data_IF_246047563524
#
_entry.id   IF_246047563524
#
_cell.length_a   1.000
_cell.length_b   1.000
_cell.length_c   1.000
_cell.angle_alpha   90.00
_cell.angle_beta   90.00
_cell.angle_gamma   90.00
#
_symmetry.space_group_name_H-M   'P 1'
#
loop_
_entity.id
_entity.type
_entity.pdbx_description
1 polymer ?
#
# COMPACT_ATOMS: atom_id res chain seq x y z
N UNK A 1 7.04 57.78 -46.67
CA UNK A 1 7.17 57.63 -45.03
C UNK A 1 6.27 56.77 -44.74
N UNK A 2 6.19 55.96 -44.34
CA UNK A 2 5.30 55.11 -43.52
C UNK A 2 5.34 55.12 -42.44
N UNK A 3 4.23 55.11 -41.42
CA UNK A 3 4.21 55.49 -40.13
C UNK A 3 4.31 53.86 -39.69
N UNK A 4 5.38 53.66 -38.82
CA UNK A 4 5.73 52.29 -37.90
C UNK A 4 4.70 52.16 -36.56
N UNK A 5 3.72 50.94 -36.87
CA UNK A 5 2.93 50.81 -36.14
C UNK A 5 3.44 49.83 -34.33
N UNK A 6 3.46 50.54 -33.24
CA UNK A 6 4.20 50.31 -31.97
C UNK A 6 3.37 49.33 -31.40
N UNK A 7 2.47 48.60 -31.79
CA UNK A 7 1.49 47.72 -31.56
C UNK A 7 1.79 45.70 -31.71
N UNK A 8 2.09 45.93 -32.13
CA UNK A 8 2.17 44.37 -32.58
C UNK A 8 3.23 43.61 -31.44
N UNK A 9 4.56 44.63 -30.71
CA UNK A 9 4.84 43.87 -30.06
C UNK A 9 4.59 43.43 -28.47
N UNK A 10 3.44 44.24 -28.24
CA UNK A 10 2.61 43.94 -26.83
C UNK A 10 2.00 42.38 -27.26
N UNK A 11 1.62 42.29 -27.81
CA UNK A 11 0.39 41.21 -28.22
C UNK A 11 1.69 39.28 -28.17
N UNK A 12 2.76 39.62 -28.43
CA UNK A 12 3.80 38.53 -27.88
C UNK A 12 4.02 38.41 -26.17
N UNK A 13 4.07 39.36 -25.50
CA UNK A 13 4.50 39.62 -24.20
C UNK A 13 3.17 38.68 -23.17
N UNK A 14 1.88 38.92 -23.84
CA UNK A 14 1.26 38.17 -22.70
C UNK A 14 0.56 36.66 -23.28
N UNK A 15 1.56 36.01 -23.99
CA UNK A 15 1.50 34.54 -24.17
C UNK A 15 2.67 33.71 -23.46
N UNK A 16 3.19 34.08 -22.62
CA UNK A 16 4.48 33.94 -21.94
C UNK A 16 4.02 33.80 -20.11
N UNK A 17 2.40 33.62 -19.83
CA UNK A 17 2.37 33.68 -18.18
C UNK A 17 1.34 32.75 -18.37
N UNK A 18 1.20 31.67 -18.67
CA UNK A 18 0.27 30.71 -19.03
C UNK A 18 0.86 29.59 -18.65
N UNK A 19 1.72 29.03 -18.00
CA UNK A 19 2.04 27.63 -17.52
C UNK A 19 2.62 27.49 -16.20
N UNK A 20 1.55 27.71 -15.78
CA UNK A 20 1.88 27.56 -14.16
C UNK A 20 1.31 26.08 -13.90
N UNK A 21 2.28 25.34 -13.73
CA UNK A 21 1.99 23.95 -13.94
C UNK A 21 1.38 24.08 -11.95
N UNK A 22 -0.22 24.05 -11.50
CA UNK A 22 -0.93 23.46 -10.66
C UNK A 22 -0.37 22.00 -10.45
N UNK A 23 0.54 22.27 -8.96
CA UNK A 23 1.54 21.55 -8.03
C UNK A 23 -0.08 21.48 -7.44
N UNK A 24 -0.32 20.83 -7.34
CA UNK A 24 -2.04 20.48 -6.75
C UNK A 24 -1.53 20.79 -5.51
N UNK A 25 -2.25 22.07 -4.58
CA UNK A 25 -2.18 22.34 -3.07
C UNK A 25 -2.47 21.54 -2.40
N UNK A 26 -1.13 21.28 -1.72
CA UNK A 26 -1.29 20.05 -0.41
C UNK A 26 -2.90 20.47 0.65
N UNK A 27 -3.35 19.41 0.16
CA UNK A 27 -4.61 19.49 1.21
C UNK A 27 -4.83 18.94 2.45
N UNK A 28 -4.22 19.96 3.57
CA UNK A 28 -4.23 19.57 5.15
C UNK A 28 -5.51 19.61 5.13
N UNK A 29 -5.76 17.87 5.84
CA UNK A 29 -6.71 17.69 7.08
C UNK A 29 -6.84 18.67 8.43
N UNK A 30 -7.50 19.28 8.78
CA UNK A 30 -7.68 20.19 9.41
C UNK A 30 -8.38 19.46 10.78
N UNK A 31 -8.25 20.17 12.36
CA UNK A 31 -8.05 19.59 13.66
C UNK A 31 -10.18 19.74 13.04
N UNK A 32 -10.51 18.54 13.90
CA UNK A 32 -12.36 18.45 13.57
C UNK A 32 -13.10 17.94 12.14
N UNK A 33 -12.49 17.89 11.17
CA UNK A 33 -12.06 17.24 10.50
C UNK A 33 -13.25 15.94 10.27
N UNK A 34 -13.97 14.86 9.95
CA UNK A 34 -14.36 13.71 10.21
C UNK A 34 -14.68 13.24 8.80
N UNK A 35 -14.72 11.82 8.73
CA UNK A 35 -15.98 10.74 7.37
C UNK A 35 -16.50 10.20 8.01
N UNK A 36 -17.82 10.10 7.64
CA UNK A 36 -18.72 8.52 7.62
C UNK A 36 -18.89 7.85 6.11
N UNK A 37 -18.92 6.83 6.75
CA UNK A 37 -19.25 5.52 5.81
C UNK A 37 -19.93 5.90 4.43
N UNK A 38 -21.06 6.61 5.11
CA UNK A 38 -21.75 6.63 3.70
C UNK A 38 -22.37 8.45 3.21
N UNK A 39 -22.54 9.03 2.27
CA UNK A 39 -22.91 10.58 1.78
C UNK A 39 -20.95 10.72 0.90
N UNK A 40 -20.92 12.40 0.34
CA UNK A 40 -20.18 12.77 -0.03
C UNK A 40 -19.05 12.74 0.98
N UNK A 41 -18.71 12.81 2.09
CA UNK A 41 -17.61 12.87 3.05
C UNK A 41 -17.39 11.33 3.16
N UNK A 42 -16.71 10.53 2.29
CA UNK A 42 -16.46 8.90 2.93
C UNK A 42 -14.86 9.09 2.95
N UNK A 43 -14.34 9.47 2.15
CA UNK A 43 -12.75 9.72 2.24
C UNK A 43 -12.14 11.37 1.91
N UNK A 44 -10.59 11.23 2.38
CA UNK A 44 -9.84 12.15 1.96
C UNK A 44 -9.28 11.80 0.78
N UNK A 45 -9.39 12.38 -0.21
CA UNK A 45 -8.36 12.22 -1.57
C UNK A 45 -6.53 12.88 -1.35
N UNK A 46 -5.73 12.23 -2.25
CA UNK A 46 -4.40 12.71 -2.45
C UNK A 46 -4.26 14.51 -3.38
N UNK A 47 -3.21 15.14 -3.24
CA UNK A 47 -3.27 16.64 -4.23
C UNK A 47 -3.95 15.91 -5.38
N UNK A 48 -3.22 14.70 -6.18
CA UNK A 48 -3.37 14.02 -7.63
C UNK A 48 -4.72 13.61 -7.50
N UNK A 49 -5.68 12.79 -6.38
CA UNK A 49 -6.75 12.36 -6.95
C UNK A 49 -6.24 10.77 -6.68
N UNK A 50 -4.98 10.18 -7.08
CA UNK A 50 -4.50 9.05 -7.41
C UNK A 50 -4.95 7.90 -6.40
N UNK A 51 -4.80 8.53 -4.62
CA UNK A 51 -5.20 7.78 -3.53
C UNK A 51 -6.28 8.71 -2.81
N UNK A 52 -7.06 7.75 -2.23
CA UNK A 52 -7.88 7.63 -1.13
C UNK A 52 -7.97 7.11 0.25
N UNK A 53 -8.05 7.76 1.40
CA UNK A 53 -8.07 7.65 2.55
C UNK A 53 -9.66 7.21 3.12
N UNK A 54 -10.40 6.75 3.93
CA UNK A 54 -11.91 6.67 4.27
C UNK A 54 -12.24 5.22 4.45
N UNK A 55 -13.64 5.57 4.26
CA UNK A 55 -14.46 4.23 4.10
C UNK A 55 -14.76 3.80 2.76
N UNK A 56 -14.42 1.97 2.57
CA UNK A 56 -14.88 1.41 1.44
C UNK A 56 -15.40 0.29 1.81
N UNK A 57 -16.98 0.35 0.84
CA UNK A 57 -17.72 -0.61 1.14
C UNK A 57 -17.10 -1.72 1.15
N UNK A 58 -17.82 -2.77 1.97
CA UNK A 58 -17.32 -4.02 1.64
C UNK A 58 -17.92 -4.86 0.66
N UNK A 59 -16.85 -5.78 0.19
CA UNK A 59 -17.54 -6.58 -1.34
C UNK A 59 -19.22 -7.52 -0.41
N UNK A 60 -20.12 -8.19 -1.10
CA UNK A 60 -21.12 -8.90 -0.61
C UNK A 60 -21.80 -8.39 0.80
N UNK A 61 -21.34 -7.21 1.41
CA UNK A 61 -21.70 -6.59 2.70
C UNK A 61 -22.02 -4.85 2.68
N UNK A 62 -22.90 -4.14 1.35
CA UNK A 62 -22.45 -2.91 1.94
C UNK A 62 -23.47 -2.32 2.89
N UNK A 63 -24.07 -2.95 4.19
CA UNK A 63 -23.56 -2.40 5.35
C UNK A 63 -22.46 -2.61 6.38
N UNK A 64 -21.19 -2.81 5.51
CA UNK A 64 -19.65 -3.01 6.20
C UNK A 64 -18.48 -2.12 5.42
N UNK A 65 -17.95 -1.14 5.96
CA UNK A 65 -16.92 -0.68 5.41
C UNK A 65 -15.63 -0.90 6.15
N UNK A 66 -14.59 -0.96 5.46
CA UNK A 66 -13.19 -0.49 6.03
C UNK A 66 -12.70 0.31 5.91
N UNK A 67 -12.13 0.66 6.97
CA UNK A 67 -11.11 1.95 6.70
C UNK A 67 -9.56 1.80 6.03
N UNK A 68 -9.20 2.31 5.03
CA UNK A 68 -8.72 1.62 3.93
C UNK A 68 -8.06 3.28 3.35
N UNK A 69 -6.99 3.05 2.57
CA UNK A 69 -6.43 3.66 1.75
C UNK A 69 -5.95 2.78 0.03
N UNK A 70 -6.63 3.10 -0.36
CA UNK A 70 -6.79 2.67 -1.92
C UNK A 70 -6.64 3.33 -3.27
N UNK A 71 -6.46 2.72 -4.32
CA UNK A 71 -5.76 3.26 -5.35
C UNK A 71 -7.41 4.01 -6.35
N UNK A 72 -7.79 5.05 -5.83
CA UNK A 72 -8.82 6.07 -6.10
C UNK A 72 -9.10 5.91 -7.75
N UNK A 73 -8.19 6.38 -8.51
CA UNK A 73 -8.18 6.67 -9.84
C UNK A 73 -8.76 4.95 -10.96
N UNK A 74 -8.32 3.87 -9.86
CA UNK A 74 -8.77 2.63 -10.67
C UNK A 74 -9.93 1.64 -10.14
N UNK A 75 -10.88 1.53 -11.36
CA UNK A 75 -11.88 1.25 -11.52
C UNK A 75 -12.53 0.30 -9.92
N UNK A 76 -11.66 -0.66 -9.67
CA UNK A 76 -11.95 -1.85 -9.04
C UNK A 76 -11.36 -1.29 -6.90
N UNK A 77 -10.93 -0.07 -7.27
CA UNK A 77 -10.68 0.33 -6.29
C UNK A 77 -9.46 -0.39 -4.89
N UNK A 78 -8.69 -0.78 -5.99
CA UNK A 78 -7.33 -2.01 -5.05
C UNK A 78 -6.81 -1.40 -4.28
N UNK A 79 -7.23 -1.78 -3.09
CA UNK A 79 -6.74 -1.54 -1.25
C UNK A 79 -4.98 -1.44 -1.27
N UNK A 80 -4.80 -0.42 -1.04
CA UNK A 80 -2.84 -0.67 -0.72
C UNK A 80 -2.97 -0.68 1.06
N UNK A 81 -3.39 -0.21 1.73
CA UNK A 81 -3.34 -0.62 3.17
C UNK A 81 -4.87 -0.60 3.89
N UNK A 82 -5.11 -1.11 4.79
CA UNK A 82 -6.17 -0.91 5.66
C UNK A 82 -5.68 -1.31 7.59
N UNK A 83 -6.46 -0.95 8.16
CA UNK A 83 -6.83 -0.63 9.44
C UNK A 83 -6.83 -1.74 10.02
N UNK A 84 -6.24 -2.33 11.28
CA UNK A 84 -6.23 -3.20 12.06
C UNK A 84 -6.01 -2.85 13.36
N UNK A 85 -7.09 -3.73 14.05
CA UNK A 85 -6.95 -4.00 15.73
C UNK A 85 -6.15 -4.00 16.15
N UNK A 86 -5.98 -4.18 17.71
CA UNK A 86 -5.26 -4.64 18.24
C UNK A 86 -4.71 -6.46 18.23
N UNK A 87 -5.57 -6.57 18.01
CA UNK A 87 -5.82 -8.66 17.74
C UNK A 87 -5.37 -8.66 15.69
N UNK A 88 -4.75 -7.47 15.19
CA UNK A 88 -4.32 -7.94 14.00
C UNK A 88 -5.60 -8.32 13.03
N UNK A 89 -6.47 -8.02 13.40
CA UNK A 89 -7.82 -8.15 12.28
C UNK A 89 -8.55 -6.60 11.50
N UNK A 90 -8.87 -6.76 10.50
CA UNK A 90 -9.10 -5.66 9.87
C UNK A 90 -10.42 -5.20 10.56
N UNK A 91 -10.08 -3.64 10.77
CA UNK A 91 -11.39 -2.72 11.42
C UNK A 91 -12.51 -2.46 10.29
N UNK A 92 -13.52 -3.05 11.02
CA UNK A 92 -14.73 -2.91 9.88
C UNK A 92 -15.78 -2.43 10.68
N UNK A 93 -16.42 -1.37 10.49
CA UNK A 93 -17.61 -0.64 10.99
C UNK A 93 -19.05 -0.54 10.42
N UNK A 94 -20.23 -0.33 10.86
CA UNK A 94 -21.23 0.01 10.19
C UNK A 94 -21.07 1.35 9.77
N UNK A 95 -22.73 1.71 9.14
CA UNK A 95 -22.32 3.07 8.17
C UNK A 95 -23.01 4.25 8.97
N UNK A 96 -23.26 4.04 10.30
CA UNK A 96 -22.98 5.13 11.60
C UNK A 96 -22.00 5.83 11.93
N UNK A 97 -21.18 5.00 11.43
CA UNK A 97 -19.77 5.27 12.25
C UNK A 97 -18.70 6.25 12.14
N UNK A 98 -17.67 6.87 12.70
CA UNK A 98 -17.20 8.48 12.43
C UNK A 98 -15.94 8.33 12.62
N UNK A 99 -15.45 8.26 11.72
CA UNK A 99 -13.94 9.16 11.68
C UNK A 99 -13.13 10.30 11.81
N UNK A 100 -12.81 10.70 13.02
CA UNK A 100 -12.65 12.14 13.38
C UNK A 100 -11.21 12.14 13.70
N UNK A 101 -10.39 13.95 12.84
CA UNK A 101 -9.55 13.95 13.63
C UNK A 101 -9.87 15.20 14.67
N UNK A 102 -9.57 14.77 15.86
CA UNK A 102 -9.98 15.91 17.28
C UNK A 102 -9.49 16.88 17.16
N UNK A 103 -9.79 17.52 17.97
CA UNK A 103 -8.91 19.16 19.02
C UNK A 103 -7.92 18.83 19.02
N UNK A 104 -7.48 18.14 20.01
CA UNK A 104 -6.54 17.41 19.95
C UNK A 104 -5.16 16.37 19.52
N UNK A 105 -5.43 16.61 17.86
CA UNK A 105 -5.01 15.89 17.31
C UNK A 105 -4.77 14.74 17.35
N UNK A 106 -5.94 14.20 17.50
CA UNK A 106 -5.93 11.99 18.04
C UNK A 106 -7.00 12.12 16.77
N UNK A 107 -6.68 11.33 15.74
CA UNK A 107 -7.44 10.35 15.01
C UNK A 107 -8.14 8.87 15.85
N UNK A 108 -9.69 9.39 15.96
CA UNK A 108 -10.43 8.68 16.33
C UNK A 108 -11.39 8.10 15.56
N UNK A 109 -11.62 6.49 15.29
CA UNK A 109 -12.67 5.91 14.57
C UNK A 109 -13.57 5.40 15.73
N UNK A 110 -14.76 5.93 15.60
CA UNK A 110 -15.36 5.27 16.68
C UNK A 110 -17.13 4.82 15.84
N UNK A 111 -18.21 3.57 16.56
CA UNK A 111 -19.07 3.04 16.25
C UNK A 111 -19.89 3.94 16.41
N UNK A 112 -21.36 3.36 16.20
CA UNK A 112 -22.58 3.94 16.30
C UNK A 112 -22.76 3.92 18.00
N UNK A 113 -22.21 3.35 19.02
CA UNK A 113 -22.54 3.43 20.39
C UNK A 113 -21.73 4.37 20.83
N UNK A 114 -20.49 4.97 20.59
CA UNK A 114 -19.50 5.97 20.46
C UNK A 114 -18.36 5.51 21.04
N UNK A 115 -18.49 3.88 21.07
CA UNK A 115 -16.93 3.10 21.45
C UNK A 115 -16.25 3.95 20.47
N UNK A 116 -14.59 3.95 20.98
CA UNK A 116 -13.63 4.01 19.87
C UNK A 116 -13.14 2.53 19.75
N UNK A 117 -13.41 2.05 18.44
CA UNK A 117 -13.19 0.98 17.43
C UNK A 117 -11.46 1.01 17.45
N UNK A 118 -11.02 2.23 16.69
CA UNK A 118 -10.00 2.27 15.98
C UNK A 118 -9.13 3.55 16.74
N UNK A 119 -7.68 3.77 17.10
CA UNK A 119 -6.81 4.82 16.97
C UNK A 119 -5.36 4.69 16.72
N UNK A 120 -4.54 5.01 16.03
CA UNK A 120 -3.87 4.65 15.54
C UNK A 120 -2.44 4.97 16.79
N UNK A 121 -3.62 5.62 18.37
CA UNK A 121 -2.53 6.13 19.56
C UNK A 121 -1.31 7.23 19.68
N UNK A 122 -1.39 7.87 18.51
CA UNK A 122 -0.32 9.10 18.56
C UNK A 122 -1.52 10.27 18.33
N UNK A 123 -1.33 11.15 19.22
CA UNK A 123 -1.93 11.95 19.80
C UNK A 123 -0.63 13.59 19.14
N UNK A 124 -1.83 14.78 19.21
CA UNK A 124 -0.85 15.80 18.93
C UNK A 124 -0.27 15.94 17.62
N UNK A 125 -1.32 15.73 16.82
CA UNK A 125 -0.94 16.05 15.28
C UNK A 125 -1.71 17.50 15.47
N UNK A 126 -1.08 18.23 14.53
CA UNK A 126 -1.65 19.54 14.12
C UNK A 126 -2.79 19.67 12.63
N UNK A 127 -2.13 18.45 11.85
CA UNK A 127 -3.16 18.11 10.88
C UNK A 127 -2.96 16.90 10.46
N UNK A 128 -3.60 16.04 9.34
CA UNK A 128 -3.76 14.96 9.20
C UNK A 128 -3.31 15.01 7.34
N UNK A 129 -2.50 14.40 6.53
CA UNK A 129 -2.33 14.57 5.14
C UNK A 129 -2.34 12.72 4.42
N UNK A 130 -3.11 12.84 3.42
CA UNK A 130 -2.43 11.40 1.91
C UNK A 130 -1.94 12.48 0.83
N UNK A 131 -0.68 11.40 0.83
CA UNK A 131 0.35 11.59 0.10
C UNK A 131 -0.01 11.02 -1.71
N UNK A 132 0.73 11.98 -2.25
CA UNK A 132 0.56 11.36 -4.04
C UNK A 132 1.75 9.78 -4.02
N UNK A 133 2.13 9.77 -2.80
CA UNK A 133 2.66 8.08 -2.54
C UNK A 133 1.64 7.11 -2.33
N UNK A 134 0.24 7.69 -1.59
CA UNK A 134 -0.35 6.64 -0.99
C UNK A 134 0.20 6.55 0.43
N UNK A 135 0.58 7.44 1.42
CA UNK A 135 1.40 7.59 2.34
C UNK A 135 0.23 8.82 3.14
N UNK A 136 -0.85 8.07 4.04
CA UNK A 136 -1.77 8.37 4.94
C UNK A 136 -0.99 8.97 6.35
N UNK A 137 -0.66 10.62 6.62
CA UNK A 137 0.34 10.86 7.83
C UNK A 137 0.08 11.64 8.63
N UNK A 138 -0.40 11.74 10.11
CA UNK A 138 -0.29 12.87 11.06
C UNK A 138 0.52 13.39 11.76
N UNK A 139 1.17 14.41 11.30
CA UNK A 139 1.53 15.80 11.13
C UNK A 139 1.73 16.43 12.48
N UNK A 140 2.60 16.35 13.35
CA UNK A 140 2.95 17.54 14.65
C UNK A 140 3.35 18.50 13.65
N UNK A 141 2.95 20.18 14.85
CA UNK A 141 3.42 21.33 14.55
C UNK A 141 4.75 22.14 14.19
N UNK A 142 5.73 20.75 14.48
CA UNK A 142 7.00 20.63 14.12
C UNK A 142 7.08 20.19 12.43
N UNK A 143 6.17 19.99 12.01
CA UNK A 143 6.46 19.67 10.33
C UNK A 143 6.50 18.23 10.65
N UNK A 144 6.86 16.92 11.68
CA UNK A 144 7.40 15.95 11.70
C UNK A 144 6.08 15.06 11.36
N UNK A 145 5.94 14.12 11.12
CA UNK A 145 5.26 12.34 10.88
C UNK A 145 5.45 11.83 12.42
N UNK A 146 3.86 11.78 12.83
CA UNK A 146 3.68 11.54 14.46
C UNK A 146 3.10 9.88 13.94
N UNK A 147 2.79 9.66 13.38
CA UNK A 147 2.40 8.36 12.64
C UNK A 147 2.15 8.37 10.93
N UNK A 148 2.27 7.44 10.39
CA UNK A 148 2.06 6.95 9.16
C UNK A 148 1.76 5.50 9.02
N UNK A 149 0.93 5.20 7.46
CA UNK A 149 0.37 4.01 7.04
C UNK A 149 1.47 3.28 6.73
N UNK A 150 2.85 4.16 6.26
CA UNK A 150 4.21 3.53 5.52
C UNK A 150 4.99 2.74 6.48
N UNK A 151 4.79 3.08 7.98
CA UNK A 151 5.59 2.61 9.14
C UNK A 151 4.59 1.00 9.90
N UNK A 152 3.04 1.30 9.39
CA UNK A 152 2.61 -0.15 9.60
C UNK A 152 1.50 -0.78 8.71
N UNK A 153 2.67 -1.21 7.68
CA UNK A 153 1.94 -1.87 6.27
C UNK A 153 0.54 -3.05 6.50
N UNK A 154 -0.22 -3.39 6.11
CA UNK A 154 -1.16 -4.63 5.60
C UNK A 154 -0.61 -5.89 4.69
N UNK A 155 -0.85 -5.89 3.91
CA UNK A 155 -0.48 -7.08 3.32
C UNK A 155 0.43 -6.86 1.54
N UNK A 156 0.62 -5.39 1.10
CA UNK A 156 0.99 -4.42 0.29
C UNK A 156 2.05 -3.44 0.67
N UNK A 157 3.26 -2.81 0.39
CA UNK A 157 3.90 -1.81 0.33
C UNK A 157 3.64 -0.87 -1.23
N UNK A 158 4.15 0.40 -0.73
CA UNK A 158 3.94 1.47 -1.73
C UNK A 158 5.60 1.67 -2.15
N UNK A 159 5.74 2.16 -3.54
CA UNK A 159 6.90 3.44 -3.97
C UNK A 159 7.39 4.42 -2.92
N UNK A 160 8.60 4.39 -2.89
CA UNK A 160 9.18 5.73 -1.63
C UNK A 160 8.92 4.73 -0.33
N UNK A 161 8.28 3.78 -0.06
CA UNK A 161 8.04 3.18 1.18
C UNK A 161 9.33 2.14 1.60
N UNK A 162 10.18 2.61 3.05
CA UNK A 162 11.29 2.15 3.52
C UNK A 162 10.50 1.09 5.25
N UNK A 163 10.97 -0.15 5.39
CA UNK A 163 11.00 -0.94 6.49
C UNK A 163 11.92 -1.47 7.03
N UNK A 164 12.68 -0.32 8.24
CA UNK A 164 13.40 -0.82 9.07
C UNK A 164 13.75 -1.69 9.63
N UNK A 165 14.98 -2.61 9.78
CA UNK A 165 15.24 -3.50 10.97
C UNK A 165 14.90 -2.49 12.18
N UNK A 166 14.57 -2.76 13.09
CA UNK A 166 14.40 -1.99 14.34
C UNK A 166 14.14 -3.54 15.26
N UNK A 167 13.73 -2.95 16.44
CA UNK A 167 13.22 -3.88 17.87
C UNK A 167 11.69 -4.52 17.64
N UNK A 168 10.93 -3.91 16.99
CA UNK A 168 10.09 -4.59 16.75
C UNK A 168 10.01 -4.93 14.70
N UNK A 169 9.44 -6.34 14.52
CA UNK A 169 9.57 -6.26 13.73
C UNK A 169 8.36 -5.73 12.78
N UNK A 170 8.74 -5.69 11.38
CA UNK A 170 7.71 -5.00 10.55
C UNK A 170 7.88 -5.90 9.28
N UNK A 171 5.94 -6.47 9.56
CA UNK A 171 5.41 -7.29 8.94
C UNK A 171 4.61 -7.22 7.86
N UNK A 172 4.36 -7.46 6.60
CA UNK A 172 3.07 -8.19 5.94
C UNK A 172 2.40 -8.89 5.80
N UNK A 173 1.16 -8.87 6.43
CA UNK A 173 0.29 -10.42 6.44
C UNK A 173 -0.60 -10.48 4.96
N UNK A 174 -0.08 -11.73 4.91
CA UNK A 174 -1.47 -11.96 3.09
C UNK A 174 -3.04 -11.70 3.83
N UNK A 175 -3.88 -11.82 2.85
CA UNK A 175 -5.11 -11.56 3.33
C UNK A 175 -5.65 -13.26 2.94
N UNK A 176 -6.49 -13.35 3.45
CA UNK A 176 -7.13 -14.77 3.44
C UNK A 176 -7.60 -15.24 2.16
N UNK A 177 -8.03 -14.62 1.28
CA UNK A 177 -8.22 -14.49 -0.55
C UNK A 177 -8.95 -13.05 -0.68
N UNK A 178 -8.52 -12.79 -2.39
CA UNK A 178 -8.42 -11.55 -2.68
C UNK A 178 -9.28 -10.51 -2.38
N UNK A 179 -10.06 -10.65 -1.57
CA UNK A 179 -10.90 -9.71 -1.26
C UNK A 179 -12.36 -9.98 -0.09
N UNK A 180 -11.23 -10.62 0.49
CA UNK A 180 -11.13 -10.96 2.49
C UNK A 180 -10.22 -10.35 2.69
N UNK A 181 -10.34 -9.72 3.89
CA UNK A 181 -9.36 -8.57 4.71
C UNK A 181 -8.97 -9.48 5.71
N UNK A 182 -9.51 -10.25 6.01
CA UNK A 182 -9.09 -11.46 7.66
C UNK A 182 -7.41 -12.00 7.30
N UNK A 183 -6.54 -11.85 8.09
CA UNK A 183 -5.38 -12.79 7.80
C UNK A 183 -5.16 -13.99 7.36
N UNK A 184 -4.70 -14.30 6.65
CA UNK A 184 -4.17 -14.88 5.49
C UNK A 184 -3.09 -15.91 6.19
N UNK A 185 -2.41 -17.18 5.48
CA UNK A 185 -1.70 -18.07 5.98
C UNK A 185 -0.05 -18.21 5.92
N UNK A 186 0.24 -16.65 5.04
CA UNK A 186 1.39 -16.35 5.07
C UNK A 186 1.84 -14.33 5.34
N UNK A 187 3.21 -14.80 6.50
CA UNK A 187 3.63 -13.35 6.44
C UNK A 187 5.60 -13.10 5.58
N UNK A 188 5.39 -12.11 5.53
CA UNK A 188 6.80 -11.47 5.21
C UNK A 188 7.11 -10.83 6.48
N UNK A 189 8.18 -10.88 7.09
CA UNK A 189 8.71 -10.54 8.32
C UNK A 189 10.64 -9.36 7.99
N UNK A 190 10.18 -8.13 7.91
CA UNK A 190 11.62 -7.34 8.44
C UNK A 190 11.97 -8.01 10.03
N UNK A 191 13.13 -8.56 9.97
CA UNK A 191 12.77 -9.21 11.44
C UNK A 191 14.03 -8.28 12.05
N UNK A 192 13.91 -8.27 13.39
CA UNK A 192 15.12 -7.74 14.22
C UNK A 192 16.24 -7.82 14.38
N UNK A 193 16.74 -9.25 13.94
CA UNK A 193 17.76 -10.11 13.83
C UNK A 193 18.34 -9.47 12.45
N UNK A 194 18.16 -8.32 11.57
CA UNK A 194 18.57 -8.29 10.18
C UNK A 194 18.17 -8.99 9.28
N UNK A 195 17.31 -9.69 9.30
CA UNK A 195 16.93 -10.73 8.28
C UNK A 195 15.65 -10.53 7.48
N UNK A 196 15.05 -10.71 6.67
CA UNK A 196 13.85 -10.74 5.43
C UNK A 196 13.51 -11.80 5.07
N UNK A 197 12.48 -12.63 6.02
CA UNK A 197 11.97 -13.96 5.94
C UNK A 197 10.73 -14.05 5.78
N UNK A 198 10.19 -15.30 4.98
CA UNK A 198 8.86 -15.21 4.48
C UNK A 198 8.60 -17.01 5.22
N UNK A 199 7.22 -16.56 5.71
CA UNK A 199 6.15 -17.92 6.87
C UNK A 199 5.22 -18.15 6.63
N UNK A 200 4.93 -19.44 6.33
CA UNK A 200 3.61 -20.02 6.58
C UNK A 200 2.98 -20.02 7.94
N UNK A 201 2.02 -19.38 8.66
CA UNK A 201 1.37 -19.20 9.67
C UNK A 201 0.13 -20.36 9.98
N UNK A 202 0.47 -21.01 11.20
CA UNK A 202 -0.22 -21.63 11.77
C UNK A 202 -1.73 -21.21 12.14
N UNK A 203 -3.26 -20.90 11.88
CA UNK A 203 -3.81 -20.70 12.40
C UNK A 203 -4.58 -21.32 13.27
N UNK A 204 -5.84 -21.42 14.35
CA UNK A 204 -5.36 -19.77 15.02
C UNK A 204 -4.74 -19.32 16.02
N UNK A 205 -3.32 -20.60 16.32
CA UNK A 205 -2.08 -20.11 16.94
C UNK A 205 -1.24 -18.76 16.62
N UNK A 206 -1.01 -18.56 15.14
CA UNK A 206 -0.39 -17.68 14.84
C UNK A 206 1.09 -18.27 14.76
N UNK A 207 1.36 -19.15 15.51
CA UNK A 207 2.90 -20.02 15.56
C UNK A 207 3.27 -20.32 13.67
N UNK A 208 4.57 -19.64 13.70
CA UNK A 208 4.83 -19.54 12.57
C UNK A 208 5.67 -21.20 11.81
N UNK A 209 5.39 -21.50 10.91
CA UNK A 209 6.47 -22.71 10.26
C UNK A 209 7.49 -22.55 10.49
N UNK A 210 8.10 -23.51 9.33
CA UNK A 210 9.70 -22.94 8.88
C UNK A 210 9.45 -21.82 7.68
N UNK A 211 10.47 -21.52 7.75
CA UNK A 211 10.53 -20.19 6.42
C UNK A 211 10.55 -20.76 5.14
N UNK A 212 9.64 -20.72 4.09
CA UNK A 212 10.10 -20.82 2.70
C UNK A 212 10.89 -19.78 2.14
N UNK A 213 11.14 -18.78 2.46
CA UNK A 213 12.37 -17.83 1.88
C UNK A 213 13.08 -17.15 2.48
N UNK A 214 14.31 -16.80 2.69
CA UNK A 214 15.00 -15.92 3.25
C UNK A 214 15.88 -15.35 2.48
N UNK A 215 16.42 -14.00 3.02
CA UNK A 215 17.57 -12.91 2.54
C UNK A 215 18.41 -13.17 3.00
N UNK A 216 18.71 -14.33 3.61
CA UNK A 216 19.88 -15.44 4.28
C UNK A 216 21.12 -13.98 5.35
N UNK A 217 19.86 -12.67 5.58
CA UNK A 217 21.32 -11.24 6.08
C UNK A 217 21.23 -11.14 7.63
N UNK A 218 21.25 -12.08 8.43
CA UNK A 218 20.97 -12.05 10.01
C UNK A 218 22.03 -11.25 10.45
N UNK A 219 22.16 -10.47 11.32
CA UNK A 219 23.30 -9.85 11.45
C UNK A 219 23.56 -8.46 10.98
N UNK A 220 23.50 -8.38 9.52
CA UNK A 220 23.85 -7.42 8.80
C UNK A 220 22.68 -6.49 8.13
N UNK A 221 21.65 -7.29 8.17
CA UNK A 221 20.06 -6.23 7.37
C UNK A 221 20.15 -5.60 7.87
N UNK A 222 19.45 -4.09 7.28
CA UNK A 222 19.02 -2.67 7.68
C UNK A 222 18.09 -2.11 7.28
N UNK A 223 17.53 -2.84 5.52
CA UNK A 223 15.51 -2.45 5.52
C UNK A 223 15.53 -2.82 4.35
N UNK A 224 14.27 -2.48 4.18
CA UNK A 224 13.25 -3.17 2.86
C UNK A 224 12.68 -1.93 2.48
N UNK A 225 13.47 -1.91 0.94
CA UNK A 225 13.20 -0.31 0.26
C UNK A 225 12.35 -0.60 -1.13
N UNK A 226 11.30 -0.06 -1.26
CA UNK A 226 10.19 0.12 -2.46
C UNK A 226 11.03 1.28 -2.72
N UNK A 227 12.08 1.99 -3.93
CA UNK A 227 12.18 2.31 -4.22
C UNK A 227 11.47 3.64 -5.11
N UNK A 228 11.74 4.95 -5.43
CA UNK A 228 10.88 5.60 -6.44
C UNK A 228 11.01 5.08 -7.62
N UNK A 229 11.76 4.44 -8.42
CA UNK A 229 12.06 3.48 -9.66
C UNK A 229 11.58 2.69 -9.73
N UNK A 230 10.85 2.13 -9.00
CA UNK A 230 10.07 0.65 -9.01
C UNK A 230 10.63 -0.57 -8.13
N UNK A 231 12.27 -0.14 -7.84
CA UNK A 231 12.48 -1.50 -7.27
C UNK A 231 12.60 -2.06 -6.14
N UNK A 232 12.63 -3.33 -5.47
CA UNK A 232 12.35 -3.44 -4.32
C UNK A 232 13.39 -4.30 -3.98
N UNK A 233 14.45 -4.31 -2.96
CA UNK A 233 15.55 -4.58 -2.30
C UNK A 233 15.50 -4.45 -0.58
N UNK A 234 16.43 -5.57 -0.33
CA UNK A 234 16.80 -5.40 1.25
C UNK A 234 18.24 -5.32 0.67
N UNK A 235 18.02 -3.98 2.09
CA UNK A 235 19.92 -3.61 2.25
C UNK A 235 20.22 -4.33 3.32
N UNK A 236 21.69 -4.34 3.43
CA UNK A 236 22.71 -4.45 4.74
C UNK A 236 23.46 -3.32 4.75
N UNK A 237 23.57 -3.39 6.18
CA UNK A 237 24.36 -2.31 6.31
C UNK A 237 25.53 -1.80 5.97
N UNK A 238 26.31 -2.92 4.99
CA UNK A 238 27.53 -2.41 4.22
C UNK A 238 27.45 -2.01 3.12
N UNK A 239 25.49 -1.77 2.75
CA UNK A 239 25.53 -1.23 1.32
C UNK A 239 24.93 -1.94 0.09
N UNK A 240 25.07 -3.55 0.38
CA UNK A 240 24.60 -4.63 -0.02
C UNK A 240 23.15 -4.76 -0.59
N UNK A 241 22.77 -4.99 -1.76
CA UNK A 241 21.11 -5.15 -1.91
C UNK A 241 21.42 -6.41 -2.48
N UNK A 242 20.27 -7.20 -1.55
CA UNK A 242 19.50 -8.08 -2.05
C UNK A 242 17.98 -7.88 -2.84
N UNK A 243 18.00 -8.30 -3.90
CA UNK A 243 16.98 -8.08 -5.46
C UNK A 243 15.76 -8.89 -4.53
N UNK A 244 14.76 -8.30 -3.93
CA UNK A 244 13.52 -9.04 -3.83
C UNK A 244 12.62 -9.19 -4.80
N UNK A 245 12.53 -8.08 -6.06
CA UNK A 245 11.91 -8.12 -7.60
C UNK A 245 13.00 -7.41 -8.35
N UNK A 246 12.76 -8.53 -9.77
CA UNK A 246 13.65 -7.33 -10.67
C UNK A 246 13.18 -6.83 -11.93
N UNK A 247 12.13 -6.51 -11.42
CA UNK A 247 11.24 -5.41 -11.63
C UNK A 247 11.94 -4.16 -11.51
N UNK A 248 12.21 -2.93 -12.02
CA UNK A 248 13.14 -1.87 -11.98
C UNK A 248 12.75 -0.91 -13.15
N UNK A 249 13.08 0.32 -13.31
CA UNK A 249 13.22 1.06 -14.49
C UNK A 249 11.52 2.12 -14.35
N UNK A 250 10.72 1.80 -13.74
CA UNK A 250 9.56 1.88 -13.81
C UNK A 250 9.03 3.42 -13.42
N UNK A 251 8.46 4.25 -14.63
CA UNK A 251 8.61 5.34 -13.84
C UNK A 251 6.86 5.29 -13.06
N UNK A 252 6.86 6.23 -11.81
CA UNK A 252 5.88 6.52 -11.28
C UNK A 252 4.55 7.61 -11.92
N UNK A 253 4.92 8.27 -12.88
CA UNK A 253 4.28 9.09 -14.15
C UNK A 253 3.20 8.03 -14.49
N UNK A 254 3.74 7.09 -14.96
CA UNK A 254 3.45 5.99 -16.10
C UNK A 254 2.00 4.90 -15.58
N UNK A 255 2.84 4.67 -14.62
CA UNK A 255 2.09 3.37 -13.96
C UNK A 255 2.05 3.42 -12.45
N UNK A 256 0.96 2.99 -11.91
CA UNK A 256 0.93 2.77 -10.55
C UNK A 256 1.69 1.75 -9.87
N UNK A 257 2.50 1.54 -8.65
CA UNK A 257 2.91 0.22 -8.64
C UNK A 257 2.91 -0.66 -7.43
N UNK A 258 2.39 -1.73 -7.06
CA UNK A 258 2.55 -2.11 -5.66
C UNK A 258 3.67 -3.36 -5.56
N UNK A 259 3.62 -3.65 -4.60
CA UNK A 259 4.45 -5.12 -3.85
C UNK A 259 3.54 -5.60 -2.68
N UNK A 260 2.65 -6.77 -3.18
CA UNK A 260 1.69 -7.44 -2.34
C UNK A 260 2.18 -8.87 -2.08
N UNK A 261 2.16 -9.30 -0.58
CA UNK A 261 2.13 -10.73 -0.34
C UNK A 261 0.24 -10.79 -0.93
N UNK A 262 0.45 -11.96 -1.73
CA UNK A 262 -0.64 -12.75 -2.02
C UNK A 262 -1.30 -13.71 -1.16
N UNK A 263 -2.34 -14.02 -1.11
CA UNK A 263 -2.84 -15.35 -0.26
C UNK A 263 -2.14 -16.43 -0.40
N UNK A 264 -1.66 -16.64 -1.83
CA UNK A 264 -1.22 -17.80 -2.00
C UNK A 264 0.62 -17.72 -1.29
N UNK A 265 0.96 -16.93 -0.67
CA UNK A 265 2.38 -16.51 -0.24
C UNK A 265 3.06 -15.89 -1.36
N UNK A 266 3.21 -16.00 -2.25
CA UNK A 266 4.07 -15.41 -3.39
C UNK A 266 3.65 -13.82 -3.01
N UNK A 267 4.85 -13.08 -3.05
CA UNK A 267 5.38 -11.54 -2.83
C UNK A 267 5.68 -11.12 -4.48
N UNK A 268 4.40 -10.56 -4.98
CA UNK A 268 4.19 -9.89 -6.73
C UNK A 268 4.37 -8.26 -6.43
N UNK A 269 5.48 -8.12 -7.40
CA UNK A 269 4.83 -6.61 -7.78
C UNK A 269 4.67 -6.65 -9.20
N UNK A 270 3.18 -5.21 -9.30
CA UNK A 270 1.98 -4.87 -9.91
C UNK A 270 2.73 -3.81 -10.49
N UNK A 271 1.95 -3.69 -11.93
CA UNK A 271 1.76 -2.56 -12.62
C UNK A 271 0.68 -2.47 -13.49
N UNK A 272 -0.16 -1.18 -13.18
CA UNK A 272 -1.35 -0.66 -13.64
C UNK A 272 -0.97 0.64 -14.50
N UNK A 273 -1.37 0.34 -15.49
CA UNK A 273 -0.69 1.96 -16.80
C UNK A 273 -1.84 2.90 -16.07
N UNK A 274 -0.91 4.01 -15.77
CA UNK A 274 -1.67 5.21 -15.28
C UNK A 274 -1.58 6.62 -16.97
N UNK A 275 -0.37 7.02 -17.65
CA UNK A 275 -0.19 7.81 -18.32
C UNK A 275 -0.87 7.42 -19.61
N UNK A 276 -1.40 8.17 -20.55
CA UNK A 276 -1.79 7.64 -21.89
C UNK A 276 -1.23 6.61 -23.02
N UNK A 277 0.39 7.38 -22.66
CA UNK A 277 1.64 6.40 -23.24
C UNK A 277 1.06 4.89 -23.16
N UNK A 278 1.07 4.61 -21.48
CA UNK A 278 1.45 3.23 -20.73
C UNK A 278 0.18 2.81 -21.15
N UNK A 279 -1.07 3.02 -21.29
CA UNK A 279 -2.43 2.27 -21.30
C UNK A 279 -2.19 2.32 -23.45
N UNK A 280 -1.23 2.91 -23.79
CA UNK A 280 -1.97 2.16 -24.89
C UNK A 280 -1.07 0.79 -25.45
N UNK A 281 -0.32 0.72 -24.82
CA UNK A 281 0.46 -0.39 -24.93
C UNK A 281 0.51 -1.68 -24.02
N UNK A 282 0.09 -0.87 -22.68
CA UNK A 282 -0.81 -2.05 -21.66
C UNK A 282 -1.96 -2.37 -21.34
N UNK A 283 -2.69 -3.52 -21.01
CA UNK A 283 -3.88 -3.35 -21.12
C UNK A 283 -4.82 -2.84 -19.50
N UNK A 284 -5.74 -2.50 -19.19
CA UNK A 284 -5.72 -1.84 -18.01
C UNK A 284 -6.42 -2.88 -16.86
N UNK A 285 -5.47 -3.01 -16.03
CA UNK A 285 -5.54 -4.38 -15.34
C UNK A 285 -3.98 -4.32 -14.57
N UNK A 286 -3.95 -4.62 -13.50
CA UNK A 286 -3.01 -5.13 -12.34
C UNK A 286 -2.40 -6.24 -13.52
N UNK A 287 -0.81 -5.54 -13.85
CA UNK A 287 0.26 -7.07 -14.63
C UNK A 287 1.29 -7.85 -13.24
N UNK A 288 1.28 -8.95 -12.71
CA UNK A 288 2.49 -9.21 -11.89
C UNK A 288 3.84 -9.07 -12.97
N UNK A 289 4.49 -8.47 -12.54
CA UNK A 289 6.05 -8.21 -13.53
C UNK A 289 6.90 -8.77 -13.44
N UNK A 290 7.06 -9.19 -11.50
CA UNK A 290 7.89 -9.85 -11.04
C UNK A 290 7.48 -10.60 -9.38
N UNK A 291 7.78 -11.56 -9.04
CA UNK A 291 7.48 -12.12 -7.66
C UNK A 291 8.80 -13.30 -7.26
N UNK A 292 8.53 -13.84 -6.09
CA UNK A 292 9.17 -14.39 -5.51
C UNK A 292 8.35 -14.99 -3.86
N UNK A 293 8.72 -16.71 -3.50
CA UNK A 293 9.73 -17.10 -4.80
C UNK A 293 8.82 -17.51 -5.80
N UNK A 294 9.94 -17.97 -6.87
CA UNK A 294 9.33 -18.53 -7.93
C UNK A 294 8.48 -19.82 -8.55
N UNK A 295 8.61 -20.37 -7.13
CA UNK A 295 7.91 -21.72 -7.02
C UNK A 295 7.68 -21.73 -5.38
N UNK A 296 6.32 -21.27 -5.17
CA UNK A 296 5.99 -21.47 -4.08
C UNK A 296 5.83 -22.91 -3.25
N UNK A 297 5.13 -23.94 -4.80
CA UNK A 297 5.17 -25.12 -4.41
C UNK A 297 6.18 -25.55 -3.89
N UNK A 298 7.22 -25.71 -4.28
CA UNK A 298 8.78 -26.08 -4.53
C UNK A 298 9.49 -26.08 -2.92
N UNK A 299 9.28 -24.38 -3.39
CA UNK A 299 9.86 -23.31 -1.51
C UNK A 299 9.04 -24.43 0.00
N UNK A 300 8.08 -24.35 -0.22
CA UNK A 300 6.92 -24.94 0.54
C UNK A 300 7.48 -26.95 1.22
N UNK A 301 7.48 -27.68 -0.03
CA UNK A 301 8.03 -28.78 0.06
C UNK A 301 8.84 -29.27 0.59
N UNK A 302 10.16 -28.40 0.32
CA UNK A 302 11.38 -28.38 0.95
C UNK A 302 11.56 -28.30 2.61
N UNK A 303 10.67 -27.67 2.78
CA UNK A 303 10.40 -27.58 4.53
C UNK A 303 9.48 -28.07 5.45
N UNK A 304 9.56 -27.86 6.41
CA UNK A 304 8.34 -28.82 7.37
C UNK A 304 7.61 -27.36 7.76
N UNK A 305 6.54 -27.47 6.60
CA UNK A 305 5.89 -25.56 6.41
C UNK A 305 4.36 -26.44 6.71
N UNK A 306 4.15 -27.42 7.62
CA UNK A 306 2.78 -27.83 8.26
C UNK A 306 1.97 -28.28 6.79
N UNK A 307 0.90 -27.43 6.43
CA UNK A 307 -0.09 -28.36 5.64
C UNK A 307 0.25 -27.84 4.33
N UNK A 308 1.35 -27.57 4.32
CA UNK A 308 1.78 -27.00 2.65
C UNK A 308 0.79 -25.87 2.25
N UNK A 309 0.99 -25.28 0.79
CA UNK A 309 1.03 -23.87 0.21
C UNK A 309 -0.84 -24.04 0.19
N UNK A 310 -1.61 -24.92 -0.42
CA UNK A 310 -3.00 -24.82 0.07
C UNK A 310 -3.62 -25.25 1.03
N UNK A 311 -3.30 -25.58 2.41
CA UNK A 311 -3.38 -25.74 3.44
C UNK A 311 -4.16 -27.62 3.45
N UNK A 312 -4.41 -27.76 4.64
CA UNK A 312 -4.95 -29.02 5.15
C UNK A 312 -5.90 -29.50 3.97
N UNK A 313 -5.39 -31.17 3.88
CA UNK A 313 -6.38 -31.52 2.88
C UNK A 313 -6.85 -31.19 1.51
N UNK A 314 -5.83 -30.63 1.07
CA UNK A 314 -5.66 -29.70 -0.40
C UNK A 314 -4.66 -30.30 -0.85
N UNK A 315 -4.16 -30.19 -2.52
CA UNK A 315 -3.50 -30.41 -3.60
C UNK A 315 -3.35 -29.72 -4.52
N UNK A 316 -2.27 -29.40 -5.17
CA UNK A 316 -1.67 -28.19 -6.21
C UNK A 316 -1.63 -28.91 -7.50
N UNK A 317 -2.45 -28.68 -8.16
CA UNK A 317 -2.88 -28.31 -9.94
C UNK A 317 -2.02 -27.81 -10.57
N UNK A 318 -1.19 -28.06 -11.19
CA UNK A 318 -0.59 -26.97 -11.96
C UNK A 318 -1.48 -26.74 -13.61
N UNK A 319 -1.82 -25.77 -13.88
CA UNK A 319 -3.06 -25.51 -14.86
C UNK A 319 -1.74 -25.78 -16.10
N UNK A 320 -1.89 -26.85 -16.96
CA UNK A 320 -0.92 -26.79 -17.77
C UNK A 320 -1.50 -25.71 -18.84
N UNK A 321 -1.13 -24.85 -19.65
CA UNK A 321 -2.01 -23.71 -20.56
C UNK A 321 -1.71 -24.93 -21.87
N UNK A 322 -2.68 -25.31 -22.69
CA UNK A 322 -3.18 -25.37 -24.05
C UNK A 322 -2.77 -24.41 -24.58
N UNK A 323 -1.62 -24.81 -25.23
CA UNK A 323 -1.16 -23.91 -26.36
C UNK A 323 -2.00 -24.98 -27.93
N UNK A 324 -3.37 -24.29 -27.73
CA UNK A 324 -3.91 -24.73 -29.07
C UNK A 324 -2.87 -24.35 -30.24
N UNK A 325 -2.34 -25.75 -30.75
CA UNK A 325 -1.86 -25.83 -32.21
C UNK A 325 -2.73 -25.88 -32.78
N UNK A 326 -3.00 -24.38 -33.73
CA UNK A 326 -3.45 -24.88 -35.00
C UNK A 326 -2.43 -24.52 -36.01
#
# INVERSE_FOLDING_TARGET
>A
MAPHHPWRFLQFLLLLLGVSSAAGAQVNITLGSSLTPQGPNSSWLSPSGDFAFGFLPMEGNTSSYLLAVWFNKIPEKTVAWYAKSSQDTPVQVPSSSVLRLTAAGLLSLRNPSDDEVWSPGAPGAAYARLLDTGNFRLVGADGKPKWETFDVPADTILPTQVLPVGQQEKVLRSRLIPKDYANGRFLLAVQSDGNLVFYPIAEPTTKRYDAYWASNTVGNGSQLVFNETGRIYFTTTNGTQVNITSAGGVSMGDFFNRGTLDPDGVFRQYLYPKSRKARSVWSLKWTAVSWIPQNICQAIMEKNAGSGACGFNSYWMRQQQWTSLR
#
